data_IF_585609790398
#
_entry.id   IF_585609790398
#
_cell.length_a   1.000
_cell.length_b   1.000
_cell.length_c   1.000
_cell.angle_alpha   90.00
_cell.angle_beta   90.00
_cell.angle_gamma   90.00
#
_symmetry.space_group_name_H-M   'P 1'
#
loop_
_entity.id
_entity.type
_entity.pdbx_description
1 polymer ?
#
# COMPACT_ATOMS: atom_id res chain seq x y z
N UNK A 1 -12.88 8.88 -53.06
CA UNK A 1 -11.88 9.35 -52.01
C UNK A 1 -11.54 9.77 -50.81
N UNK A 2 -11.98 9.30 -49.79
CA UNK A 2 -12.35 9.76 -48.37
C UNK A 2 -11.00 10.51 -48.07
N UNK A 3 -10.67 11.80 -48.48
CA UNK A 3 -9.52 12.41 -47.71
C UNK A 3 -9.45 13.10 -46.14
N UNK A 4 -10.27 13.29 -45.16
CA UNK A 4 -10.84 13.75 -44.23
C UNK A 4 -11.04 12.28 -43.19
N UNK A 5 -10.81 11.31 -43.68
CA UNK A 5 -10.73 10.61 -42.51
C UNK A 5 -9.26 10.65 -42.13
N UNK A 6 -8.73 10.88 -41.02
CA UNK A 6 -7.61 10.72 -40.05
C UNK A 6 -7.92 9.36 -39.82
N UNK A 7 -6.76 8.96 -39.44
CA UNK A 7 -6.02 7.80 -38.61
C UNK A 7 -6.24 8.03 -37.38
N UNK A 8 -7.22 7.50 -37.03
CA UNK A 8 -7.10 7.49 -34.83
C UNK A 8 -6.78 6.00 -33.91
N UNK A 9 -6.10 5.92 -33.31
CA UNK A 9 -5.88 4.87 -32.52
C UNK A 9 -6.27 4.88 -31.00
N UNK A 10 -6.41 4.03 -30.97
CA UNK A 10 -7.15 3.72 -29.35
C UNK A 10 -5.85 3.22 -28.25
N UNK A 11 -5.51 4.41 -27.59
CA UNK A 11 -4.22 3.69 -26.38
C UNK A 11 -5.17 3.84 -24.77
N UNK A 12 -4.06 3.20 -24.12
CA UNK A 12 -4.20 3.29 -22.43
C UNK A 12 -3.38 4.12 -22.22
N UNK A 13 -3.87 4.75 -21.04
CA UNK A 13 -2.89 6.01 -20.38
C UNK A 13 -2.93 5.63 -18.87
N UNK A 14 -2.28 6.33 -17.91
CA UNK A 14 -1.79 6.36 -16.85
C UNK A 14 -2.63 7.48 -16.34
N UNK A 15 -3.74 7.89 -15.77
CA UNK A 15 -4.58 9.02 -15.24
C UNK A 15 -3.90 8.74 -13.68
N UNK A 16 -3.29 10.10 -13.15
CA UNK A 16 -3.00 10.28 -11.84
C UNK A 16 -4.22 10.62 -11.11
N UNK A 17 -4.50 10.10 -9.83
CA UNK A 17 -5.51 10.75 -9.39
C UNK A 17 -4.81 11.34 -7.68
N UNK A 18 -5.24 12.83 -7.56
CA UNK A 18 -4.96 13.55 -6.50
C UNK A 18 -5.76 14.00 -5.76
N UNK A 19 -5.52 13.84 -4.33
CA UNK A 19 -6.86 14.37 -3.90
C UNK A 19 -6.33 15.90 -2.61
N UNK A 20 -7.45 16.59 -2.60
CA UNK A 20 -7.37 17.65 -1.96
C UNK A 20 -7.41 17.56 -0.20
N UNK A 21 -6.27 17.99 0.30
CA UNK A 21 -6.37 17.33 2.04
C UNK A 21 -7.47 18.28 2.79
N UNK A 22 -8.38 17.49 3.63
CA UNK A 22 -9.36 18.00 3.94
C UNK A 22 -9.25 17.35 5.31
N UNK A 23 -10.12 17.94 6.27
CA UNK A 23 -10.28 17.49 7.96
C UNK A 23 -11.07 15.94 7.91
N UNK A 24 -11.67 16.02 6.73
CA UNK A 24 -12.45 14.76 7.08
C UNK A 24 -11.75 13.51 6.44
N UNK A 25 -10.70 14.14 5.28
CA UNK A 25 -9.94 13.06 4.08
C UNK A 25 -8.75 12.58 5.28
N UNK A 26 -8.08 13.87 6.47
CA UNK A 26 -7.49 13.35 7.29
C UNK A 26 -7.46 12.47 8.22
N UNK A 27 -8.58 12.60 8.93
CA UNK A 27 -9.61 11.82 9.36
C UNK A 27 -9.70 10.32 9.44
N UNK A 28 -9.70 9.83 8.34
CA UNK A 28 -10.23 9.01 7.34
C UNK A 28 -9.19 7.98 7.30
N UNK A 29 -8.37 9.16 6.63
CA UNK A 29 -6.74 8.07 6.31
C UNK A 29 -5.82 8.08 7.53
N UNK A 30 -5.64 8.99 8.79
CA UNK A 30 -5.42 8.51 10.25
C UNK A 30 -6.13 7.35 10.99
N UNK A 31 -7.30 6.76 10.75
CA UNK A 31 -8.16 6.07 11.07
C UNK A 31 -7.53 4.38 10.57
N UNK A 32 -7.44 4.76 8.77
CA UNK A 32 -6.61 3.69 8.51
C UNK A 32 -5.91 2.97 8.56
N UNK A 33 -5.01 3.96 8.74
CA UNK A 33 -3.50 3.71 9.33
C UNK A 33 -3.67 3.46 10.69
N UNK A 34 -4.09 3.66 11.44
CA UNK A 34 -4.40 3.30 13.15
C UNK A 34 -4.85 2.00 13.10
N UNK A 35 -5.95 1.76 12.14
CA UNK A 35 -6.27 0.46 12.27
C UNK A 35 -4.76 -1.04 11.20
N UNK A 36 -4.14 -0.26 10.77
CA UNK A 36 -3.24 -1.32 10.39
C UNK A 36 -2.19 -1.63 10.86
N UNK A 37 -1.58 -0.67 12.38
CA UNK A 37 -0.85 -0.78 12.98
C UNK A 37 -1.50 -1.48 14.38
N UNK A 38 -2.89 -1.73 14.26
CA UNK A 38 -3.42 -2.46 15.49
C UNK A 38 -3.63 -3.67 15.25
N UNK A 39 -3.72 -4.36 13.26
CA UNK A 39 -3.54 -5.60 12.78
C UNK A 39 -2.38 -6.21 13.16
N UNK A 40 -0.98 -5.02 12.63
CA UNK A 40 -0.38 -5.67 12.64
C UNK A 40 0.64 -6.17 13.94
N UNK A 41 0.18 -5.29 15.39
CA UNK A 41 0.49 -5.45 16.78
C UNK A 41 -0.25 -6.71 17.25
N UNK A 42 -1.71 -6.98 16.53
CA UNK A 42 -2.12 -8.41 16.93
C UNK A 42 -1.39 -9.39 15.69
N UNK A 43 -0.79 -9.49 15.15
CA UNK A 43 -0.56 -10.24 14.09
C UNK A 43 0.84 -10.80 15.07
N UNK A 44 1.83 -9.55 15.38
CA UNK A 44 2.68 -9.80 16.37
C UNK A 44 2.95 -10.78 17.42
N UNK A 45 1.76 -10.29 18.55
CA UNK A 45 0.83 -11.13 19.57
C UNK A 45 0.77 -12.63 18.81
N UNK A 46 0.28 -12.78 17.52
CA UNK A 46 -0.26 -13.71 17.74
C UNK A 46 1.07 -14.62 17.16
N UNK A 47 1.56 -14.51 16.61
CA UNK A 47 3.19 -15.19 15.92
C UNK A 47 4.28 -15.28 17.05
N UNK A 48 4.16 -14.76 18.62
CA UNK A 48 4.91 -14.56 19.84
C UNK A 48 4.12 -16.24 20.42
N UNK A 49 2.92 -16.02 20.28
CA UNK A 49 1.79 -17.20 20.31
C UNK A 49 1.83 -18.39 19.88
N UNK A 50 1.84 -18.24 18.72
CA UNK A 50 2.54 -19.52 18.05
C UNK A 50 3.21 -20.26 18.09
N UNK A 51 4.68 -19.33 17.75
CA UNK A 51 5.96 -19.86 18.09
C UNK A 51 6.21 -20.05 19.67
N UNK A 52 5.76 -19.47 20.86
CA UNK A 52 5.82 -20.29 21.95
C UNK A 52 4.89 -21.89 21.82
N UNK A 53 4.29 -22.02 21.21
CA UNK A 53 2.84 -23.13 21.35
C UNK A 53 3.92 -24.17 20.53
N UNK A 54 4.50 -24.10 19.04
CA UNK A 54 5.23 -24.86 18.81
C UNK A 54 6.43 -25.51 19.62
N UNK A 55 7.50 -24.04 20.33
CA UNK A 55 8.72 -24.40 20.98
C UNK A 55 8.15 -25.75 22.22
N UNK A 56 6.92 -25.49 23.07
CA UNK A 56 6.41 -25.94 23.75
C UNK A 56 6.06 -27.42 23.26
N UNK A 57 5.65 -27.76 22.42
CA UNK A 57 4.87 -29.13 21.74
C UNK A 57 6.36 -29.55 21.67
N UNK A 58 7.19 -29.51 20.95
CA UNK A 58 8.73 -30.03 20.34
C UNK A 58 9.25 -30.14 22.16
N UNK A 59 9.12 -29.41 23.00
CA UNK A 59 9.71 -29.92 24.39
C UNK A 59 8.56 -31.00 25.02
N UNK A 60 7.57 -31.12 24.78
CA UNK A 60 7.00 -32.02 25.58
C UNK A 60 7.25 -33.51 24.77
N UNK A 61 7.31 -33.27 23.73
CA UNK A 61 7.03 -34.58 22.89
C UNK A 61 8.48 -35.26 23.35
N UNK A 62 9.78 -34.63 23.78
CA UNK A 62 10.93 -35.17 24.17
C UNK A 62 11.03 -35.89 25.90
N UNK A 63 10.84 -37.06 26.18
CA UNK A 63 11.12 -38.01 27.36
C UNK A 63 12.65 -37.51 28.00
N UNK A 64 12.97 -37.14 26.86
CA UNK A 64 14.72 -37.41 27.32
C UNK A 64 15.12 -35.66 27.23
N UNK A 65 16.44 -34.71 27.78
CA UNK A 65 17.12 -33.81 27.90
C UNK A 65 16.91 -33.96 25.99
N UNK A 66 17.17 -32.58 25.54
CA UNK A 66 16.72 -32.67 24.41
C UNK A 66 18.03 -32.80 23.67
N UNK A 67 18.02 -33.30 22.74
CA UNK A 67 18.99 -34.01 21.69
C UNK A 67 19.67 -32.20 21.18
N UNK A 68 20.69 -32.71 20.00
CA UNK A 68 21.28 -31.61 19.04
C UNK A 68 20.27 -31.12 17.86
N UNK A 69 19.17 -32.17 17.39
CA UNK A 69 18.12 -32.42 16.63
C UNK A 69 16.81 -31.96 16.73
N UNK A 70 16.25 -31.56 18.32
CA UNK A 70 15.42 -31.19 18.82
C UNK A 70 15.87 -29.74 19.06
N UNK A 71 17.07 -29.22 19.73
CA UNK A 71 17.31 -27.50 19.85
C UNK A 71 17.11 -27.21 18.49
N UNK A 72 18.16 -27.97 17.13
CA UNK A 72 18.30 -27.45 16.11
C UNK A 72 16.93 -27.26 15.07
N UNK A 73 15.42 -27.97 15.98
CA UNK A 73 14.34 -27.71 15.63
C UNK A 73 13.57 -26.54 16.49
N UNK A 74 14.51 -26.11 17.43
CA UNK A 74 13.43 -25.13 18.32
C UNK A 74 14.68 -23.83 17.92
N UNK A 75 15.35 -23.65 17.48
CA UNK A 75 16.35 -23.01 16.50
C UNK A 75 15.81 -22.20 15.52
N UNK A 76 15.40 -23.10 14.61
CA UNK A 76 14.55 -22.94 13.57
C UNK A 76 13.76 -21.93 13.28
N UNK A 77 12.65 -22.46 14.52
CA UNK A 77 11.48 -21.84 14.65
C UNK A 77 11.88 -20.42 14.86
N UNK A 78 12.97 -20.17 15.98
CA UNK A 78 13.08 -19.29 17.01
C UNK A 78 13.53 -18.23 15.73
N UNK A 79 14.30 -18.68 15.21
CA UNK A 79 15.08 -17.83 13.80
C UNK A 79 13.57 -17.54 12.67
N UNK A 80 12.48 -18.20 12.61
CA UNK A 80 11.39 -17.78 11.42
C UNK A 80 10.09 -16.71 12.57
N UNK A 81 10.61 -17.25 13.62
CA UNK A 81 9.63 -15.98 14.43
C UNK A 81 10.61 -14.93 14.41
N UNK A 82 11.80 -14.70 14.53
CA UNK A 82 12.50 -13.34 14.31
C UNK A 82 12.40 -12.56 13.01
N UNK A 83 12.35 -13.26 11.99
CA UNK A 83 12.16 -12.76 10.75
C UNK A 83 11.24 -12.41 10.68
N UNK A 84 9.98 -13.38 10.57
CA UNK A 84 8.44 -12.82 10.52
C UNK A 84 8.23 -11.95 11.63
N UNK A 85 8.74 -11.19 13.01
CA UNK A 85 8.28 -10.48 13.25
C UNK A 85 9.44 -8.94 13.11
N UNK A 86 10.88 -9.42 12.29
CA UNK A 86 11.25 -8.17 11.87
C UNK A 86 10.58 -7.48 10.79
N UNK A 87 9.92 -8.15 9.73
CA UNK A 87 9.23 -7.82 8.82
C UNK A 87 7.58 -7.28 9.37
N UNK A 88 7.30 -7.69 10.16
CA UNK A 88 5.86 -7.03 10.63
C UNK A 88 6.26 -6.02 11.70
N UNK A 89 7.37 -5.50 12.51
CA UNK A 89 7.81 -4.54 12.76
C UNK A 89 8.70 -2.90 11.89
N UNK A 90 9.02 -3.66 10.60
CA UNK A 90 9.20 -2.83 9.46
C UNK A 90 7.93 -1.94 8.51
N UNK A 91 7.17 -3.26 8.77
CA UNK A 91 5.93 -2.59 8.66
C UNK A 91 5.51 -1.65 9.20
N UNK A 92 5.00 -1.91 10.53
CA UNK A 92 4.62 -0.90 12.02
C UNK A 92 5.65 0.18 11.52
N UNK A 93 6.47 0.21 11.71
CA UNK A 93 7.40 1.38 11.36
C UNK A 93 6.80 2.57 10.33
N UNK A 94 6.51 1.52 9.02
CA UNK A 94 6.19 2.25 7.99
C UNK A 94 4.80 2.84 7.58
N UNK A 95 3.70 2.30 8.74
CA UNK A 95 2.62 2.71 8.60
C UNK A 95 2.44 3.85 10.10
N UNK A 96 3.98 3.73 11.08
CA UNK A 96 3.42 4.97 11.81
C UNK A 96 4.24 5.97 11.30
N UNK A 97 5.43 5.88 10.27
CA UNK A 97 5.82 7.02 9.56
C UNK A 97 5.08 7.85 8.60
N UNK A 98 3.84 6.93 7.89
CA UNK A 98 2.85 7.65 7.29
C UNK A 98 2.22 8.76 7.69
N UNK A 99 1.42 7.80 9.41
CA UNK A 99 0.66 8.21 9.96
C UNK A 99 1.48 9.79 10.60
N UNK A 100 2.40 9.84 10.62
CA UNK A 100 3.29 11.16 11.13
C UNK A 100 2.94 12.04 9.97
N UNK A 101 3.24 12.18 9.05
CA UNK A 101 3.38 12.30 7.19
C UNK A 101 2.09 13.30 7.32
N UNK A 102 0.78 12.18 7.39
CA UNK A 102 -0.37 12.90 7.10
C UNK A 102 -0.84 13.65 8.18
N UNK A 103 -0.69 13.83 9.50
CA UNK A 103 -0.72 14.64 10.69
C UNK A 103 0.17 16.20 10.13
N UNK A 104 1.05 16.20 9.62
CA UNK A 104 1.52 17.22 9.26
C UNK A 104 1.53 18.10 7.77
N UNK A 105 0.33 17.38 7.30
CA UNK A 105 -0.19 17.92 6.08
C UNK A 105 -1.28 19.14 5.82
N UNK A 106 -0.93 20.32 5.71
CA UNK A 106 -1.50 21.22 5.54
C UNK A 106 -3.17 20.96 4.75
N UNK A 107 -3.64 21.79 5.31
CA UNK A 107 -5.32 21.64 4.71
C UNK A 107 -5.13 22.23 3.09
N UNK A 108 -6.01 22.13 2.48
CA UNK A 108 -6.26 22.30 0.50
C UNK A 108 -4.80 21.96 0.02
N UNK A 109 -3.72 21.48 0.63
CA UNK A 109 -2.97 20.52 -0.22
C UNK A 109 -3.25 19.61 -1.30
N UNK A 110 -2.71 19.61 -2.41
CA UNK A 110 -2.94 18.45 -3.43
C UNK A 110 -1.31 17.29 -2.65
N UNK A 111 -2.34 15.90 -2.59
CA UNK A 111 -1.30 15.02 -2.62
C UNK A 111 -1.91 13.83 -3.47
N UNK A 112 -0.77 13.26 -3.84
CA UNK A 112 -0.71 11.87 -4.83
C UNK A 112 -1.40 10.90 -4.07
N UNK A 113 -2.77 10.29 -4.44
CA UNK A 113 -3.43 9.00 -3.65
C UNK A 113 -2.80 7.72 -4.44
N UNK A 114 -3.19 7.49 -5.66
CA UNK A 114 -3.39 6.52 -7.06
C UNK A 114 -3.35 6.82 -8.07
N UNK A 115 -2.95 5.69 -9.00
CA UNK A 115 -3.55 5.98 -10.73
C UNK A 115 -4.14 4.87 -10.66
N UNK A 116 -5.08 5.58 -12.16
CA UNK A 116 -5.97 4.71 -12.59
C UNK A 116 -5.24 4.63 -14.29
N UNK A 117 -6.20 3.43 -15.13
CA UNK A 117 -6.06 3.58 -16.16
C UNK A 117 -6.89 3.97 -17.03
N UNK A 118 -6.65 4.54 -17.82
CA UNK A 118 -8.03 4.99 -18.82
C UNK A 118 -7.30 5.02 -20.61
N UNK A 119 -8.43 5.00 -20.96
CA UNK A 119 -8.29 4.83 -22.53
C UNK A 119 -8.41 6.09 -23.35
N UNK A 120 -7.69 6.40 -23.99
CA UNK A 120 -7.78 7.52 -25.25
C UNK A 120 -7.56 7.37 -26.29
N UNK A 121 -8.22 8.40 -27.30
CA UNK A 121 -8.41 8.37 -28.62
C UNK A 121 -6.95 9.41 -29.53
N UNK A 122 -6.18 8.95 -30.24
CA UNK A 122 -5.06 10.09 -31.01
C UNK A 122 -5.12 9.86 -32.10
N UNK A 123 -5.17 11.11 -33.19
CA UNK A 123 -5.31 10.92 -34.42
C UNK A 123 -4.14 11.88 -34.76
N UNK A 124 -3.80 11.68 -36.40
CA UNK A 124 -2.64 12.73 -36.65
C UNK A 124 -2.73 14.00 -36.44
N UNK A 125 -1.64 15.07 -36.04
CA UNK A 125 -2.17 16.48 -35.29
C UNK A 125 -1.83 17.06 -34.16
N UNK A 126 -2.41 15.28 -33.12
CA UNK A 126 -1.99 15.78 -31.89
C UNK A 126 -1.00 15.53 -31.48
N UNK A 127 -0.68 16.37 -30.01
CA UNK A 127 0.27 16.27 -29.32
C UNK A 127 0.50 14.90 -27.86
N UNK A 128 0.76 13.55 -28.56
CA UNK A 128 0.78 12.37 -27.89
C UNK A 128 1.21 12.48 -26.17
N UNK A 129 2.66 13.64 -26.19
CA UNK A 129 2.89 13.96 -24.77
C UNK A 129 1.73 14.19 -23.94
N UNK A 130 1.16 15.31 -24.11
CA UNK A 130 0.10 16.22 -23.73
C UNK A 130 -1.16 15.41 -23.67
N UNK A 131 -1.34 14.12 -24.06
CA UNK A 131 -2.12 13.52 -23.89
C UNK A 131 -2.31 12.64 -23.28
N UNK A 132 -1.20 12.37 -22.68
CA UNK A 132 -0.62 11.04 -21.51
C UNK A 132 -0.64 11.57 -20.20
N UNK A 133 -0.66 12.91 -19.76
CA UNK A 133 -0.67 13.84 -18.57
C UNK A 133 -2.02 14.40 -18.10
N UNK A 134 -2.57 13.14 -17.79
CA UNK A 134 -4.30 13.74 -17.22
C UNK A 134 -4.24 13.18 -16.05
N UNK A 135 -4.53 14.11 -15.28
CA UNK A 135 -5.00 14.17 -14.07
C UNK A 135 -6.20 14.23 -13.21
N UNK A 136 -6.83 13.68 -12.40
CA UNK A 136 -8.23 13.99 -11.59
C UNK A 136 -7.96 14.42 -10.19
N UNK A 137 -8.18 15.60 -9.21
CA UNK A 137 -8.21 16.09 -8.18
C UNK A 137 -9.50 15.82 -7.74
N UNK A 138 -9.31 15.24 -6.32
CA UNK A 138 -10.75 14.60 -5.39
C UNK A 138 -10.63 15.59 -4.42
N UNK A 139 -12.17 15.85 -3.99
CA UNK A 139 -12.19 16.53 -3.08
C UNK A 139 -13.94 15.35 -2.07
N UNK A 140 -12.98 15.23 -0.67
CA UNK A 140 -13.75 14.09 -0.25
C UNK A 140 -14.52 13.41 -0.88
N UNK A 141 -14.24 12.70 -2.06
CA UNK A 141 -14.47 11.53 -3.14
C UNK A 141 -15.08 11.88 -4.27
N UNK A 142 -15.26 12.85 -4.25
CA UNK A 142 -15.73 13.90 -5.53
C UNK A 142 -14.86 14.80 -6.44
N UNK A 143 -14.58 14.36 -7.66
CA UNK A 143 -14.17 14.88 -8.39
C UNK A 143 -14.29 16.51 -8.99
N UNK A 144 -13.19 17.33 -8.72
CA UNK A 144 -12.75 19.05 -8.65
C UNK A 144 -12.77 19.31 -9.78
N UNK A 145 -11.67 18.59 -10.23
CA UNK A 145 -11.24 19.36 -11.29
C UNK A 145 -10.49 18.03 -12.12
N UNK A 146 -10.47 18.44 -13.75
CA UNK A 146 -9.60 17.14 -14.26
C UNK A 146 -8.48 18.01 -15.19
N UNK A 147 -7.52 17.78 -14.82
CA UNK A 147 -6.37 18.48 -15.91
C UNK A 147 -5.51 17.77 -16.78
N UNK A 148 -5.62 18.14 -17.95
CA UNK A 148 -4.57 17.81 -18.74
C UNK A 148 -5.89 17.90 -20.31
N UNK A 149 -5.03 17.35 -21.52
CA UNK A 149 -5.65 17.63 -22.73
C UNK A 149 -6.50 16.10 -22.46
N UNK A 150 -8.00 15.99 -22.81
CA UNK A 150 -8.74 14.92 -23.05
C UNK A 150 -8.90 14.44 -23.91
#
# INVERSE_FOLDING_TARGET
MDVSKSQQLLLKRIVNVKVIVTPLWKEEIQQQLQAQINQTDQQLQQLDIEGQRAITAIQKQSLQPPGPQTLQQIDNIQLQVNQKKSELLEQKNQFLQNLQQVQFLELDQEVNQFQMEGFFRIETGDNLISKTQVEIVLRDGIVEEIRGDI
#
